data_IF_735597833599
#
_entry.id   IF_735597833599
#
_cell.length_a   1.000
_cell.length_b   1.000
_cell.length_c   1.000
_cell.angle_alpha   90.00
_cell.angle_beta   90.00
_cell.angle_gamma   90.00
#
_symmetry.space_group_name_H-M   'P 1'
#
loop_
_entity.id
_entity.type
_entity.pdbx_description
1 polymer ?
#
# COMPACT_ATOMS: atom_id res chain seq x y z
N UNK A 1 -5.06 6.56 -26.74
CA UNK A 1 -5.18 5.89 -24.88
C UNK A 1 -4.42 6.33 -23.96
N UNK A 2 -5.20 6.88 -22.59
CA UNK A 2 -4.15 7.56 -21.69
C UNK A 2 -3.35 6.13 -21.01
N UNK A 3 -2.17 5.86 -21.39
CA UNK A 3 -1.62 4.99 -20.49
C UNK A 3 -0.97 5.35 -19.33
N UNK A 4 -1.01 4.68 -18.17
CA UNK A 4 -0.63 5.41 -17.22
C UNK A 4 0.65 4.92 -16.86
N UNK A 5 0.99 3.76 -17.19
CA UNK A 5 2.11 2.89 -18.13
C UNK A 5 3.75 3.14 -17.97
N UNK A 6 3.08 4.90 -18.48
CA UNK A 6 4.49 5.67 -18.77
C UNK A 6 4.99 6.30 -17.54
N UNK A 7 4.29 6.33 -16.98
CA UNK A 7 4.22 7.59 -15.67
C UNK A 7 4.61 6.37 -14.27
N UNK A 8 4.41 4.90 -14.87
CA UNK A 8 4.43 3.92 -13.39
C UNK A 8 6.13 3.17 -13.39
N UNK A 9 6.97 3.79 -12.29
CA UNK A 9 8.04 2.95 -12.14
C UNK A 9 8.08 1.54 -11.48
N UNK A 10 7.06 0.98 -10.85
CA UNK A 10 6.97 -0.35 -10.11
C UNK A 10 5.69 -0.64 -9.63
N UNK A 11 5.16 -1.31 -9.65
CA UNK A 11 3.81 -1.97 -9.04
C UNK A 11 3.91 -3.56 -8.59
N UNK A 12 3.15 -3.97 -7.89
CA UNK A 12 2.65 -4.78 -6.62
C UNK A 12 1.47 -5.19 -6.64
N UNK A 13 0.91 -6.80 -6.74
CA UNK A 13 -0.54 -6.17 -6.33
C UNK A 13 -0.37 -7.24 -5.07
N UNK A 14 -1.01 -6.42 -3.64
CA UNK A 14 -0.91 -6.98 -2.50
C UNK A 14 -1.86 -8.70 -2.13
N UNK A 15 -1.21 -8.66 -2.43
CA UNK A 15 -1.68 -10.56 -1.97
C UNK A 15 -1.10 -11.37 -0.52
N UNK A 16 -0.28 -12.20 -0.66
CA UNK A 16 0.20 -12.92 0.47
C UNK A 16 1.01 -11.97 1.26
N UNK A 17 0.75 -11.67 2.63
CA UNK A 17 1.34 -10.50 3.39
C UNK A 17 0.74 -9.00 2.90
N UNK A 18 -0.05 -8.73 2.46
CA UNK A 18 -1.24 -7.55 1.70
C UNK A 18 -0.09 -6.44 1.77
N UNK A 19 -0.32 -5.26 2.02
CA UNK A 19 0.23 -3.88 1.61
C UNK A 19 1.91 -3.82 2.32
N UNK A 20 1.90 -4.47 3.64
CA UNK A 20 2.94 -4.40 4.15
C UNK A 20 4.16 -5.23 3.44
N UNK A 21 3.90 -6.51 3.17
CA UNK A 21 4.78 -6.91 2.30
C UNK A 21 5.15 -6.66 0.87
N UNK A 22 4.67 -6.14 0.06
CA UNK A 22 4.38 -5.43 -1.23
C UNK A 22 5.15 -4.22 -1.17
N UNK A 23 5.01 -3.28 -0.05
CA UNK A 23 5.69 -2.00 0.34
C UNK A 23 6.92 -2.35 0.45
N UNK A 24 7.55 -3.23 1.63
CA UNK A 24 8.35 -3.72 1.63
C UNK A 24 9.42 -4.40 0.59
N UNK A 25 9.13 -5.01 0.21
CA UNK A 25 9.52 -5.23 -1.16
C UNK A 25 9.70 -4.54 -2.19
N UNK A 26 9.11 -3.54 -2.44
CA UNK A 26 9.39 -2.59 -3.26
C UNK A 26 10.47 -1.92 -3.13
N UNK A 27 10.41 -1.07 -1.65
CA UNK A 27 11.65 -0.74 -1.17
C UNK A 27 13.33 -0.82 -0.91
N UNK A 28 12.38 -2.20 -0.84
CA UNK A 28 13.82 -3.10 -0.54
C UNK A 28 14.51 -3.39 -2.02
N UNK A 29 14.06 -3.46 -3.30
CA UNK A 29 14.20 -3.81 -4.46
C UNK A 29 14.58 -2.70 -5.37
N UNK A 30 14.39 -1.52 -4.73
CA UNK A 30 14.59 -0.41 -5.43
C UNK A 30 15.67 0.89 -4.25
N UNK A 31 15.35 0.11 -3.36
CA UNK A 31 16.54 0.98 -2.34
C UNK A 31 16.15 2.19 -1.76
N UNK A 32 14.76 1.88 -1.42
CA UNK A 32 14.19 3.42 -1.62
C UNK A 32 13.62 3.40 -0.05
N UNK A 33 13.34 4.59 0.58
CA UNK A 33 12.32 4.13 1.58
C UNK A 33 10.70 4.57 0.73
N UNK A 34 10.04 3.66 1.65
CA UNK A 34 8.08 4.51 0.93
C UNK A 34 7.69 4.77 2.99
N UNK A 35 7.14 5.87 2.53
CA UNK A 35 6.25 6.77 3.58
C UNK A 35 4.81 6.84 3.37
N UNK A 36 3.91 5.65 4.01
CA UNK A 36 2.39 5.92 3.56
C UNK A 36 2.44 6.70 4.75
N UNK A 37 0.97 7.06 4.54
CA UNK A 37 0.16 7.81 5.40
C UNK A 37 -1.10 7.13 5.79
N UNK A 38 -1.15 6.29 6.99
CA UNK A 38 -2.38 5.44 7.60
C UNK A 38 -4.00 5.66 7.18
N UNK A 39 -4.08 7.34 7.39
CA UNK A 39 -5.18 7.71 6.46
C UNK A 39 -5.72 7.37 5.52
N UNK A 40 -4.49 7.74 4.72
CA UNK A 40 -5.22 7.30 3.01
C UNK A 40 -4.91 5.97 2.41
N UNK A 41 -4.96 5.14 2.88
CA UNK A 41 -4.91 4.11 2.92
C UNK A 41 -6.19 3.30 2.95
N UNK A 42 -7.06 3.38 1.48
CA UNK A 42 -8.36 2.99 2.04
C UNK A 42 -8.68 1.76 2.27
N UNK A 43 -9.75 1.80 3.65
CA UNK A 43 -9.73 0.12 4.55
C UNK A 43 -11.45 0.66 4.59
N UNK A 44 -12.04 -0.41 4.36
CA UNK A 44 -13.69 -0.65 4.84
C UNK A 44 -13.77 -0.53 5.75
N UNK A 45 -14.75 0.20 6.55
CA UNK A 45 -14.92 0.24 8.71
C UNK A 45 -15.33 -1.17 8.83
N UNK A 46 -15.48 -2.10 8.08
CA UNK A 46 -16.03 -3.65 8.30
C UNK A 46 -14.74 -4.19 8.29
N UNK A 47 -13.96 -4.26 7.59
CA UNK A 47 -12.68 -4.62 7.66
C UNK A 47 -11.79 -4.58 8.58
N UNK A 48 -12.09 -2.95 9.07
CA UNK A 48 -10.98 -2.76 10.26
C UNK A 48 -11.24 -3.51 11.32
N UNK A 49 -13.16 -3.26 11.82
CA UNK A 49 -13.57 -3.55 12.94
C UNK A 49 -13.40 -5.42 13.06
N UNK A 50 -13.65 -6.02 11.42
CA UNK A 50 -13.17 -7.54 11.73
C UNK A 50 -11.43 -7.96 12.48
N UNK A 51 -10.73 -7.08 11.43
CA UNK A 51 -9.28 -7.43 11.89
C UNK A 51 -9.02 -7.11 12.75
N UNK A 52 -9.98 -5.78 13.63
CA UNK A 52 -9.77 -5.43 15.28
C UNK A 52 -9.80 -6.48 16.17
N UNK A 53 -10.88 -7.03 15.97
CA UNK A 53 -11.63 -8.52 16.41
C UNK A 53 -10.94 -9.40 17.27
N UNK A 54 -10.26 -9.81 15.84
CA UNK A 54 -9.34 -11.10 15.48
C UNK A 54 -8.16 -10.52 15.80
N UNK A 55 -7.61 -9.51 16.60
CA UNK A 55 -5.76 -9.23 16.61
C UNK A 55 -5.12 -9.08 15.53
N UNK A 56 -6.12 -9.13 14.23
CA UNK A 56 -4.86 -9.16 12.82
C UNK A 56 -4.73 -7.40 12.74
N UNK A 57 -3.46 -7.80 12.06
CA UNK A 57 -3.31 -6.35 10.91
C UNK A 57 -3.69 -6.28 9.98
N UNK A 58 -4.67 -5.19 9.50
CA UNK A 58 -4.92 -5.06 8.32
C UNK A 58 -4.01 -4.92 6.98
N UNK A 59 -2.78 -4.63 7.46
CA UNK A 59 -2.19 -4.29 5.95
C UNK A 59 -1.56 -5.73 6.05
N UNK A 60 -2.11 -6.35 6.48
CA UNK A 60 -0.82 -7.68 6.28
C UNK A 60 -1.96 -8.48 5.82
N UNK A 61 -3.09 -8.52 5.93
CA UNK A 61 -3.91 -9.01 4.75
C UNK A 61 -3.93 -9.21 3.61
N UNK A 62 -4.56 -10.40 2.58
CA UNK A 62 -4.57 -10.46 1.50
C UNK A 62 -5.57 -9.53 0.49
N UNK A 63 -5.33 -9.28 -0.50
CA UNK A 63 -6.60 -8.70 -0.95
C UNK A 63 -6.12 -9.35 -2.98
N UNK A 64 -7.09 -9.47 -3.15
CA UNK A 64 -7.26 -9.85 -4.23
C UNK A 64 -7.74 -9.43 -5.21
N UNK A 65 -7.60 -8.58 -6.40
CA UNK A 65 -8.20 -7.66 -7.07
C UNK A 65 -7.84 -6.16 -6.63
N UNK A 66 -6.50 -6.04 -5.75
CA UNK A 66 -5.93 -4.40 -5.38
C UNK A 66 -4.87 -4.50 -6.21
N UNK A 67 -4.04 -3.34 -6.34
CA UNK A 67 -2.42 -3.29 -6.49
C UNK A 67 -1.81 -1.70 -6.13
N UNK A 68 -0.53 -2.02 -5.56
CA UNK A 68 -0.14 -0.56 -5.47
C UNK A 68 0.81 -0.83 -6.42
N UNK A 69 1.03 0.67 -6.51
CA UNK A 69 2.32 1.44 -7.64
C UNK A 69 2.99 2.50 -7.33
N UNK A 70 3.98 2.29 -7.83
CA UNK A 70 5.07 3.87 -7.81
C UNK A 70 4.69 4.98 -8.99
N UNK A 71 4.88 5.89 -9.00
CA UNK A 71 4.60 6.80 -10.31
C UNK A 71 5.17 7.90 -9.94
N UNK A 72 6.23 8.22 -11.28
CA UNK A 72 6.61 9.81 -10.96
C UNK A 72 5.62 10.47 -10.55
N UNK A 73 6.39 11.84 -9.56
CA UNK A 73 5.86 12.34 -8.73
C UNK A 73 4.96 13.37 -9.70
N UNK A 74 5.52 14.52 -10.40
CA UNK A 74 5.06 15.18 -11.58
C UNK A 74 3.38 14.81 -11.91
N UNK A 75 3.61 13.41 -12.32
CA UNK A 75 2.04 12.73 -12.96
C UNK A 75 1.66 12.01 -12.17
N UNK A 76 1.75 12.30 -10.97
CA UNK A 76 0.75 11.38 -9.67
C UNK A 76 -0.45 12.16 -9.88
N UNK A 77 -1.20 12.96 -10.01
CA UNK A 77 -2.02 13.48 -9.79
C UNK A 77 -3.19 13.05 -10.90
N UNK A 78 -2.30 12.97 -12.51
CA UNK A 78 -3.44 12.42 -13.29
C UNK A 78 -3.69 10.87 -13.54
N UNK A 79 -2.63 10.27 -12.87
CA UNK A 79 -2.17 8.75 -12.84
C UNK A 79 -3.54 8.48 -11.42
N UNK A 80 -3.74 9.26 -10.36
CA UNK A 80 -5.10 9.19 -9.60
C UNK A 80 -6.29 9.38 -10.60
N UNK A 81 -6.70 10.75 -10.85
CA UNK A 81 -7.49 10.97 -11.70
C UNK A 81 -7.97 9.84 -13.05
N UNK A 82 -6.84 9.18 -13.33
CA UNK A 82 -7.49 8.13 -14.30
C UNK A 82 -7.80 6.87 -13.34
N UNK A 83 -7.00 6.56 -12.39
CA UNK A 83 -7.40 5.46 -11.91
C UNK A 83 -8.86 5.42 -11.09
N UNK A 84 -9.22 6.69 -10.82
CA UNK A 84 -10.72 6.81 -10.09
C UNK A 84 -11.97 6.33 -10.76
N UNK A 85 -11.47 6.71 -12.38
CA UNK A 85 -12.12 6.29 -13.49
C UNK A 85 -13.30 4.92 -13.24
N UNK A 86 -11.99 3.57 -12.62
CA UNK A 86 -12.15 2.21 -12.50
C UNK A 86 -12.37 2.19 -11.24
N UNK A 87 -12.38 2.88 -10.16
CA UNK A 87 -11.95 2.27 -8.78
C UNK A 87 -11.98 3.99 -7.86
N UNK A 88 -13.01 3.90 -7.78
CA UNK A 88 -13.27 5.24 -6.63
C UNK A 88 -12.65 5.50 -5.17
N UNK A 89 -12.10 4.03 -4.78
CA UNK A 89 -11.16 4.17 -3.59
C UNK A 89 -9.65 4.17 -4.06
N UNK A 90 -9.41 4.19 -5.36
CA UNK A 90 -8.10 4.68 -5.56
C UNK A 90 -7.91 5.67 -4.85
N UNK A 91 -6.36 5.94 -4.26
CA UNK A 91 -6.11 6.59 -3.52
C UNK A 91 -4.51 7.08 -3.46
N UNK A 92 -4.03 8.21 -3.26
CA UNK A 92 -2.62 8.54 -3.24
C UNK A 92 -1.92 8.34 -1.76
N UNK A 93 -1.50 6.91 -1.42
CA UNK A 93 -1.29 6.39 -0.12
C UNK A 93 -0.11 7.16 0.59
N UNK A 94 1.00 7.87 -0.14
CA UNK A 94 2.18 8.23 0.64
C UNK A 94 3.03 8.70 -0.89
N UNK A 95 4.70 9.12 -0.07
CA UNK A 95 5.56 9.43 -1.13
C UNK A 95 6.45 8.45 -0.80
N UNK A 96 7.80 8.43 -1.58
CA UNK A 96 8.63 7.56 -1.55
C UNK A 96 9.98 8.42 -1.46
N UNK A 97 10.82 8.58 -0.51
CA UNK A 97 12.35 9.21 -0.01
C UNK A 97 13.24 8.58 -0.12
N UNK A 98 14.77 9.41 0.21
CA UNK A 98 15.87 8.37 0.53
C UNK A 98 15.79 8.04 1.73
N UNK A 99 16.42 6.42 1.83
CA UNK A 99 16.57 5.68 2.80
C UNK A 99 15.96 4.65 2.53
N UNK A 100 15.78 3.16 3.39
CA UNK A 100 15.09 2.32 3.34
C UNK A 100 14.25 1.85 4.35
N UNK A 101 13.25 0.76 3.61
CA UNK A 101 12.36 0.40 4.95
C UNK A 101 11.03 1.42 4.94
N UNK A 102 9.80 0.76 5.11
CA UNK A 102 8.53 1.12 5.21
C UNK A 102 8.78 1.84 7.16
N UNK A 103 8.31 3.45 6.35
CA UNK A 103 8.08 4.29 7.80
C UNK A 103 6.56 4.59 7.82
N UNK A 104 5.68 3.92 8.13
CA UNK A 104 4.06 4.76 8.13
C UNK A 104 4.30 5.56 8.84
N UNK A 105 3.02 7.16 8.53
CA UNK A 105 2.66 8.02 9.30
C UNK A 105 1.27 7.59 10.00
N UNK A 106 1.47 7.85 10.90
CA UNK A 106 0.32 7.54 12.04
C UNK A 106 -1.06 8.51 11.83
N UNK A 107 -2.45 8.27 12.17
CA UNK A 107 -3.29 8.94 12.30
C UNK A 107 -2.90 9.95 13.54
N UNK A 108 -2.22 9.75 14.45
CA UNK A 108 -2.08 10.46 15.05
C UNK A 108 -0.73 11.63 15.41
N UNK A 109 0.11 11.38 14.09
CA UNK A 109 0.75 12.60 14.31
C UNK A 109 1.91 11.43 13.78
N UNK A 110 2.18 10.60 14.29
CA UNK A 110 3.77 9.31 14.90
C UNK A 110 4.06 9.34 13.42
N UNK A 111 5.12 8.34 13.91
CA UNK A 111 5.50 7.40 12.58
C UNK A 111 5.65 6.03 13.48
N UNK A 112 5.76 5.30 12.64
CA UNK A 112 5.55 3.28 12.93
C UNK A 112 6.18 2.66 11.66
N UNK A 113 7.61 1.72 12.58
CA UNK A 113 7.82 0.68 11.24
C UNK A 113 6.69 -0.15 10.72
N UNK A 114 6.61 -0.28 9.45
CA UNK A 114 5.68 -1.02 8.36
C UNK A 114 6.36 -2.13 8.32
N UNK A 115 6.34 -3.44 9.62
CA UNK A 115 7.30 -4.58 8.96
C UNK A 115 6.84 -5.47 7.86
N UNK A 116 8.12 -6.14 7.61
CA UNK A 116 7.90 -7.46 6.77
C UNK A 116 6.67 -8.36 7.60
N UNK A 117 5.17 -8.98 7.40
CA UNK A 117 4.66 -9.60 8.19
C UNK A 117 5.24 -11.17 8.60
N UNK A 118 4.99 -11.43 9.53
CA UNK A 118 5.93 -12.85 10.28
C UNK A 118 4.57 -14.11 9.94
N UNK A 119 5.33 -14.50 8.90
CA UNK A 119 4.76 -15.27 8.77
C UNK A 119 3.19 -16.00 7.91
N UNK A 120 2.63 -17.02 8.19
CA UNK A 120 1.33 -16.96 7.62
C UNK A 120 -0.17 -16.72 8.54
N UNK A 121 -0.25 -15.41 8.68
CA UNK A 121 -1.97 -14.73 9.65
C UNK A 121 -3.13 -15.97 9.35
N UNK A 122 -3.34 -15.90 8.02
CA UNK A 122 -4.13 -17.02 7.34
C UNK A 122 -4.13 -17.93 7.11
N UNK A 123 -4.12 -19.09 7.31
CA UNK A 123 -3.43 -20.15 6.75
C UNK A 123 -4.71 -20.60 5.14
N UNK A 124 -4.43 -21.06 4.85
CA UNK A 124 -5.12 -21.32 3.04
C UNK A 124 -6.13 -19.96 2.52
N UNK A 125 -5.48 -18.85 2.74
CA UNK A 125 -6.04 -17.74 2.27
C UNK A 125 -5.98 -17.61 0.88
N UNK A 126 -4.99 -17.96 0.13
CA UNK A 126 -4.74 -18.32 -1.22
C UNK A 126 -3.82 -19.60 -1.53
#
# INVERSE_FOLDING_TARGET
MRKISEYVTAMKDPTRGGIAASLNEMAEKSKVRIVPDEDKIPVKKEVKAVCELLGLNVYEIASEGRFVCGVKAEYAEKCLKILKKFNDDASMIGEVVEGKGVIMKTAIGGTRILDVPSGKLVPRIC
#
